data_IF_784531288474
#
_entry.id   IF_784531288474
#
_cell.length_a   1.000
_cell.length_b   1.000
_cell.length_c   1.000
_cell.angle_alpha   90.00
_cell.angle_beta   90.00
_cell.angle_gamma   90.00
#
_symmetry.space_group_name_H-M   'P 1'
#
loop_
_entity.id
_entity.type
_entity.pdbx_description
1 polymer ?
#
# COMPACT_ATOMS: atom_id res chain seq x y z
N UNK A 1 7.95 -2.67 0.76
CA UNK A 1 9.31 -3.71 0.57
C UNK A 1 8.95 -3.82 2.61
N UNK A 2 8.90 -4.59 3.33
CA UNK A 2 9.05 -4.65 5.04
C UNK A 2 10.47 -4.78 5.21
N UNK A 3 10.95 -3.67 6.15
CA UNK A 3 11.95 -3.55 7.00
C UNK A 3 11.78 -3.42 8.59
N UNK A 4 12.94 -4.53 8.90
CA UNK A 4 13.27 -4.97 10.27
C UNK A 4 14.04 -4.41 10.98
N UNK A 5 13.73 -3.50 12.10
CA UNK A 5 14.56 -2.98 13.21
C UNK A 5 14.77 -3.92 14.18
N UNK A 6 16.09 -3.89 14.93
CA UNK A 6 16.22 -5.38 16.24
C UNK A 6 17.08 -4.68 16.55
N UNK A 7 17.26 -4.00 17.80
CA UNK A 7 18.11 -3.27 18.60
C UNK A 7 17.76 -4.04 20.12
N UNK A 8 19.53 -4.33 20.71
CA UNK A 8 19.90 -4.98 21.89
C UNK A 8 20.68 -4.14 22.43
N UNK A 9 20.24 -3.78 23.93
CA UNK A 9 21.42 -2.94 25.22
C UNK A 9 21.11 -3.95 26.10
N UNK A 10 22.72 -3.96 26.36
CA UNK A 10 23.14 -4.62 27.28
C UNK A 10 22.76 -3.46 28.74
N UNK A 11 22.28 -3.76 29.87
CA UNK A 11 22.39 -2.59 30.73
C UNK A 11 23.56 -2.96 32.00
N UNK A 12 23.78 -1.95 32.89
CA UNK A 12 25.17 -1.79 33.57
C UNK A 12 25.20 -3.17 34.52
N UNK A 13 23.83 -4.08 34.50
CA UNK A 13 23.89 -5.38 35.21
C UNK A 13 24.28 -6.15 34.79
N UNK A 14 24.66 -6.07 33.41
CA UNK A 14 24.75 -6.84 32.10
C UNK A 14 23.84 -8.06 32.02
N UNK A 15 22.30 -7.85 31.74
CA UNK A 15 21.45 -8.05 31.27
C UNK A 15 20.98 -7.29 29.75
N UNK A 16 20.51 -8.37 28.98
CA UNK A 16 20.60 -8.09 27.18
C UNK A 16 18.99 -7.78 27.54
N UNK A 17 18.17 -6.65 26.94
CA UNK A 17 17.11 -6.06 26.45
C UNK A 17 17.29 -5.87 25.15
N UNK A 18 16.15 -6.45 24.28
CA UNK A 18 16.16 -6.66 23.02
C UNK A 18 14.65 -6.10 22.84
N UNK A 19 14.05 -5.14 21.62
CA UNK A 19 13.03 -4.50 20.83
C UNK A 19 13.20 -5.03 19.56
N UNK A 20 12.11 -5.19 18.69
CA UNK A 20 11.68 -5.02 17.18
C UNK A 20 11.19 -4.70 17.21
N UNK A 21 10.70 -3.74 15.95
CA UNK A 21 10.27 -3.06 14.53
C UNK A 21 10.05 -2.94 13.46
N UNK A 22 8.87 -3.07 13.20
CA UNK A 22 9.00 -3.89 11.79
C UNK A 22 8.07 -2.33 10.77
N UNK A 23 8.76 -1.58 9.65
CA UNK A 23 8.51 -0.54 8.70
C UNK A 23 7.95 -1.19 7.00
N UNK A 24 6.92 -0.80 7.34
CA UNK A 24 6.67 -0.47 5.61
C UNK A 24 7.02 0.35 4.66
N UNK A 25 8.42 0.30 4.09
CA UNK A 25 8.44 1.24 2.95
C UNK A 25 7.90 0.64 1.64
N UNK A 26 6.91 2.23 1.34
CA UNK A 26 6.68 1.75 -0.21
C UNK A 26 6.78 3.01 -1.43
N UNK A 27 6.71 2.34 -2.34
CA UNK A 27 7.55 2.79 -3.27
C UNK A 27 7.43 4.49 -3.95
N UNK A 28 5.96 4.55 -3.66
CA UNK A 28 5.48 5.70 -4.17
C UNK A 28 4.38 6.30 -3.32
N UNK A 29 4.16 7.53 -2.76
CA UNK A 29 3.28 7.94 -1.84
C UNK A 29 1.77 7.93 -2.31
N UNK A 30 1.55 7.79 -3.25
CA UNK A 30 0.23 7.11 -3.56
C UNK A 30 -0.01 5.71 -4.30
N UNK A 31 -0.90 4.91 -4.02
CA UNK A 31 -1.23 3.78 -4.87
C UNK A 31 -2.21 4.14 -5.91
N UNK A 32 -2.67 3.30 -6.73
CA UNK A 32 -3.07 3.28 -8.01
C UNK A 32 -4.23 1.90 -7.99
N UNK A 33 -5.20 1.79 -7.59
CA UNK A 33 -6.19 1.07 -8.00
C UNK A 33 -7.42 1.17 -9.27
N UNK A 34 -8.61 -0.16 -8.97
CA UNK A 34 -10.05 -0.21 -9.42
C UNK A 34 -10.85 -0.07 -8.18
N UNK A 35 -11.54 1.10 -8.44
CA UNK A 35 -12.70 1.17 -8.05
C UNK A 35 -13.66 -0.70 -7.90
N UNK A 36 -14.20 -1.12 -6.61
CA UNK A 36 -14.63 -2.29 -6.71
C UNK A 36 -16.31 -2.17 -7.74
N UNK A 37 -15.97 -2.88 -8.30
CA UNK A 37 -17.02 -3.13 -9.42
C UNK A 37 -17.78 -4.56 -9.83
N UNK A 38 -18.26 -4.79 -10.60
CA UNK A 38 -18.62 -6.71 -10.86
C UNK A 38 -17.63 -7.42 -11.44
N UNK A 39 -17.32 -8.84 -10.64
CA UNK A 39 -16.33 -9.57 -10.45
C UNK A 39 -15.72 -10.00 -12.17
N UNK A 40 -16.87 -9.91 -12.70
CA UNK A 40 -17.08 -10.57 -14.28
C UNK A 40 -18.05 -10.10 -15.09
N UNK A 41 -18.11 -9.47 -16.38
CA UNK A 41 -18.57 -8.57 -17.15
C UNK A 41 -18.89 -9.38 -18.36
N UNK A 42 -20.34 -9.48 -18.54
CA UNK A 42 -20.46 -10.55 -20.06
C UNK A 42 -20.06 -10.00 -21.46
N UNK A 43 -19.31 -10.98 -22.09
CA UNK A 43 -19.06 -10.52 -23.43
C UNK A 43 -20.06 -9.63 -24.09
N UNK A 44 -19.49 -8.20 -24.91
CA UNK A 44 -20.23 -7.68 -25.66
C UNK A 44 -20.90 -6.37 -24.70
N UNK A 45 -21.02 -6.30 -23.20
CA UNK A 45 -21.54 -5.52 -22.34
C UNK A 45 -20.24 -4.35 -21.97
N UNK A 46 -20.35 -3.22 -21.91
CA UNK A 46 -19.58 -2.33 -21.21
C UNK A 46 -18.89 -2.75 -19.94
N UNK A 47 -17.61 -2.60 -20.20
CA UNK A 47 -17.06 -2.67 -18.60
C UNK A 47 -16.49 -1.43 -18.45
N UNK A 48 -17.44 -1.35 -17.33
CA UNK A 48 -16.74 0.14 -16.16
C UNK A 48 -16.32 -0.09 -15.39
N UNK A 49 -15.25 0.62 -15.34
CA UNK A 49 -14.06 0.55 -14.80
C UNK A 49 -13.65 2.27 -14.31
N UNK A 50 -13.05 2.30 -12.86
CA UNK A 50 -13.00 3.61 -12.47
C UNK A 50 -11.81 2.66 -11.33
N UNK A 51 -10.64 3.83 -11.84
CA UNK A 51 -9.25 3.79 -11.41
C UNK A 51 -9.83 4.98 -10.14
N UNK A 52 -8.47 4.55 -9.16
CA UNK A 52 -8.92 5.83 -7.70
C UNK A 52 -7.35 5.74 -7.34
N UNK A 53 -6.93 7.00 -6.70
CA UNK A 53 -6.08 7.14 -6.08
C UNK A 53 -6.15 6.68 -4.46
N UNK A 54 -5.19 6.00 -3.71
CA UNK A 54 -5.19 6.16 -2.42
C UNK A 54 -4.15 6.43 -1.79
N UNK A 55 -4.16 7.17 -0.60
CA UNK A 55 -2.94 7.03 0.35
C UNK A 55 -2.65 5.76 0.80
N UNK A 56 -1.61 5.41 1.57
CA UNK A 56 -1.34 4.23 2.52
C UNK A 56 -1.89 4.00 3.80
N UNK A 57 -3.24 5.20 4.43
CA UNK A 57 -3.96 4.74 5.05
C UNK A 57 -5.17 4.50 4.63
N UNK A 58 -5.36 4.27 3.20
CA UNK A 58 -6.02 3.77 2.16
C UNK A 58 -7.10 4.95 1.93
N UNK A 59 -6.90 6.47 2.66
CA UNK A 59 -8.09 7.18 2.36
C UNK A 59 -7.94 7.60 0.91
N UNK A 60 -8.97 8.27 0.45
CA UNK A 60 -9.04 8.67 -1.59
C UNK A 60 -8.63 9.84 -1.63
N UNK A 61 -7.66 9.79 -2.57
CA UNK A 61 -6.77 11.42 -3.19
C UNK A 61 -7.49 11.23 -4.40
N UNK A 62 -8.21 12.81 -4.63
CA UNK A 62 -8.65 13.41 -5.70
C UNK A 62 -7.73 14.82 -6.52
N UNK A 63 -7.74 14.92 -8.01
CA UNK A 63 -6.90 16.13 -8.26
C UNK A 63 -6.03 15.55 -8.89
N UNK A 64 -5.28 14.68 -9.02
CA UNK A 64 -4.23 13.53 -9.85
C UNK A 64 -4.40 13.24 -10.73
N UNK A 65 -4.04 13.23 -11.96
CA UNK A 65 -3.96 13.08 -13.04
C UNK A 65 -3.51 11.47 -13.05
N UNK A 66 -4.63 10.22 -13.69
CA UNK A 66 -4.20 9.14 -13.77
C UNK A 66 -4.42 8.71 -14.95
N UNK A 67 -2.95 7.60 -15.83
CA UNK A 67 -3.04 7.21 -17.07
C UNK A 67 -3.17 6.20 -17.03
N UNK A 68 -4.00 5.32 -17.84
CA UNK A 68 -4.70 4.40 -17.94
C UNK A 68 -4.34 3.94 -19.56
N UNK A 69 -4.19 2.84 -19.70
CA UNK A 69 -3.93 2.03 -20.98
C UNK A 69 -4.67 0.55 -21.12
N UNK A 70 -5.32 0.42 -21.77
CA UNK A 70 -6.39 -0.73 -22.56
C UNK A 70 -5.68 -1.31 -23.62
N UNK A 71 -5.54 -2.64 -23.48
CA UNK A 71 -4.94 -3.91 -24.70
C UNK A 71 -5.62 -4.81 -24.54
#
# INVERSE_FOLDING_TARGET
TRFELEAEITDAAGHAHAARRSFVGYPAALEVGLARGDDWVALGEPLEARAVLVDHDGAPVSGRPIEARFF
#
